data_IF_056211775789
#
_entry.id   IF_056211775789
#
_cell.length_a   1.000
_cell.length_b   1.000
_cell.length_c   1.000
_cell.angle_alpha   90.00
_cell.angle_beta   90.00
_cell.angle_gamma   90.00
#
_symmetry.space_group_name_H-M   'P 1'
#
loop_
_entity.id
_entity.type
_entity.pdbx_description
1 polymer ?
#
# COMPACT_ATOMS: atom_id res chain seq x y z
N UNK A 1 9.59 -2.31 1.40
CA UNK A 1 9.92 -1.15 0.49
C UNK A 1 11.72 -1.58 0.42
N UNK A 2 12.42 -1.99 1.51
CA UNK A 2 13.72 -2.71 1.56
C UNK A 2 13.36 -3.93 1.27
N UNK A 3 12.73 -4.39 2.34
CA UNK A 3 12.14 -5.98 2.36
C UNK A 3 10.69 -6.05 1.77
N UNK A 4 10.47 -7.01 1.05
CA UNK A 4 9.37 -6.89 -0.07
C UNK A 4 8.97 -8.32 0.50
N UNK A 5 9.25 -9.24 1.20
CA UNK A 5 8.94 -10.25 1.65
C UNK A 5 7.52 -9.64 3.20
N UNK A 6 8.50 -8.88 4.14
CA UNK A 6 7.68 -8.25 5.38
C UNK A 6 6.49 -7.60 4.57
N UNK A 7 6.92 -6.94 3.65
CA UNK A 7 6.03 -5.89 3.32
C UNK A 7 4.57 -6.58 2.40
N UNK A 8 4.82 -7.63 1.93
CA UNK A 8 3.53 -8.60 1.76
C UNK A 8 3.42 -9.71 2.56
N UNK A 9 3.50 -9.46 3.82
CA UNK A 9 2.84 -10.58 4.94
C UNK A 9 2.42 -8.72 5.80
N UNK A 10 2.65 -7.90 5.65
CA UNK A 10 2.04 -6.65 6.27
C UNK A 10 0.71 -6.70 5.35
N UNK A 11 0.60 -7.06 4.18
CA UNK A 11 -0.76 -7.00 3.71
C UNK A 11 -1.75 -8.22 3.67
N UNK A 12 -1.12 -9.23 3.30
CA UNK A 12 -1.96 -10.66 3.75
C UNK A 12 -1.97 -11.62 5.12
N UNK A 13 -0.77 -10.98 6.31
CA UNK A 13 -1.08 -11.58 7.44
C UNK A 13 -1.70 -11.21 8.56
N UNK A 14 -2.23 -11.31 9.28
CA UNK A 14 -2.96 -11.51 10.79
C UNK A 14 -1.91 -9.40 11.27
N UNK A 15 -3.40 -8.73 11.42
CA UNK A 15 -3.13 -7.15 12.13
C UNK A 15 -3.43 -7.26 13.63
N UNK A 16 -2.07 -6.47 14.40
CA UNK A 16 -2.69 -6.41 15.43
C UNK A 16 -3.42 -5.15 16.04
N UNK A 17 -5.01 -4.76 16.18
CA UNK A 17 -5.64 -3.71 16.21
C UNK A 17 -5.29 -3.21 17.80
N UNK A 18 -4.20 -2.58 17.82
CA UNK A 18 -3.97 -1.82 19.22
C UNK A 18 -3.54 -0.68 19.30
N UNK A 19 -3.57 0.53 20.07
CA UNK A 19 -2.86 1.69 20.29
C UNK A 19 -2.03 2.00 21.62
N UNK A 20 -1.24 2.25 21.61
CA UNK A 20 -0.37 2.13 22.84
C UNK A 20 -0.79 4.12 23.55
N UNK A 21 -1.08 4.66 22.57
CA UNK A 21 -0.93 5.91 22.69
C UNK A 21 -1.70 6.78 21.80
N UNK A 22 -2.34 7.84 21.80
CA UNK A 22 -3.16 8.72 21.41
C UNK A 22 -2.57 9.25 19.38
N UNK A 23 -0.95 8.55 19.54
CA UNK A 23 -0.19 9.54 18.31
C UNK A 23 0.01 7.96 17.40
N UNK A 24 0.09 6.42 18.42
CA UNK A 24 -0.37 5.47 17.66
C UNK A 24 -1.07 4.79 16.59
N UNK A 25 -0.51 4.89 15.55
CA UNK A 25 -1.25 4.74 14.39
C UNK A 25 -1.59 2.94 13.90
N UNK A 26 -0.51 1.91 15.01
CA UNK A 26 -0.29 0.89 14.61
C UNK A 26 -0.81 0.08 14.09
N UNK A 27 -2.59 0.26 14.93
CA UNK A 27 -4.07 -0.57 14.29
C UNK A 27 -4.37 -0.15 12.80
N UNK A 28 -3.71 0.73 12.00
CA UNK A 28 -3.84 1.06 10.62
C UNK A 28 -2.90 -0.03 10.03
N UNK A 29 -2.18 -0.80 10.50
CA UNK A 29 -1.06 -1.68 9.80
C UNK A 29 0.02 -0.84 8.74
N UNK A 30 0.39 -1.26 7.95
CA UNK A 30 1.05 -0.89 6.59
C UNK A 30 0.15 0.01 5.55
N UNK A 31 -0.74 0.90 6.12
CA UNK A 31 -1.57 2.16 5.65
C UNK A 31 -2.33 3.43 6.42
N UNK A 32 -2.44 4.32 5.84
CA UNK A 32 -2.91 5.36 5.96
C UNK A 32 -4.30 5.67 6.26
N UNK A 33 -5.05 6.55 7.08
CA UNK A 33 -6.33 7.27 6.96
C UNK A 33 -6.31 7.46 5.41
N UNK A 34 -5.43 8.07 4.29
CA UNK A 34 -5.49 8.53 3.62
C UNK A 34 -6.02 7.42 2.29
N UNK A 35 -5.27 6.43 1.96
CA UNK A 35 -4.81 5.23 1.55
C UNK A 35 -6.02 4.45 1.74
N UNK A 36 -6.85 4.24 2.69
CA UNK A 36 -8.29 3.66 3.39
C UNK A 36 -9.37 4.35 2.48
N UNK A 37 -8.83 5.79 2.29
CA UNK A 37 -9.93 6.59 1.78
C UNK A 37 -10.36 7.06 0.60
N UNK A 38 -8.95 6.86 -0.01
CA UNK A 38 -9.14 7.52 -1.43
C UNK A 38 -8.02 6.50 -2.67
N UNK A 39 -7.85 4.80 -1.68
CA UNK A 39 -7.47 4.13 -2.51
C UNK A 39 -5.96 4.39 -2.92
N UNK A 40 -5.04 5.94 -2.65
CA UNK A 40 -3.75 5.98 -3.46
C UNK A 40 -2.67 4.83 -2.71
N UNK A 41 -1.61 4.58 -3.12
CA UNK A 41 -0.94 4.11 -2.84
C UNK A 41 -1.51 2.53 -2.81
N UNK A 42 -2.06 2.10 -3.44
CA UNK A 42 -2.52 0.49 -3.60
C UNK A 42 -1.99 -0.24 -5.03
N UNK A 43 -1.21 0.71 -6.07
CA UNK A 43 -0.45 0.34 -6.83
C UNK A 43 0.37 -0.79 -6.38
N UNK A 44 1.05 -0.13 -5.60
CA UNK A 44 2.01 -0.55 -4.87
C UNK A 44 2.00 -1.63 -4.38
N UNK A 45 0.75 -2.07 -3.09
CA UNK A 45 0.01 -2.91 -2.98
C UNK A 45 -0.07 -4.13 -3.35
N UNK A 46 -1.04 -3.61 -4.75
CA UNK A 46 -1.19 -5.03 -5.49
C UNK A 46 -0.12 -5.75 -6.02
N UNK A 47 0.94 -4.88 -6.59
CA UNK A 47 2.44 -5.10 -6.91
C UNK A 47 2.88 -6.02 -6.17
N UNK A 48 2.97 -5.75 -4.75
CA UNK A 48 3.71 -7.09 -4.08
C UNK A 48 2.91 -7.84 -3.75
N UNK A 49 1.46 -8.19 -3.29
CA UNK A 49 0.81 -8.88 -3.82
C UNK A 49 0.80 -10.09 -4.67
N UNK A 50 0.56 -9.37 -5.94
CA UNK A 50 0.70 -10.20 -7.10
C UNK A 50 1.93 -11.15 -6.83
N UNK A 51 3.18 -10.40 -7.00
CA UNK A 51 4.27 -10.82 -6.60
C UNK A 51 4.76 -11.78 -6.12
N UNK A 52 4.19 -11.95 -4.57
CA UNK A 52 4.04 -13.28 -3.92
C UNK A 52 3.05 -13.83 -3.90
N UNK A 53 2.71 -13.91 -4.77
CA UNK A 53 1.61 -15.12 -5.43
C UNK A 53 2.13 -15.49 -6.70
N UNK A 54 2.63 -15.16 -7.49
CA UNK A 54 3.16 -15.32 -8.91
C UNK A 54 4.36 -16.09 -9.08
N UNK A 55 5.23 -16.03 -8.20
CA UNK A 55 6.52 -16.68 -7.41
C UNK A 55 6.33 -17.50 -6.29
N UNK A 56 5.45 -17.92 -6.05
CA UNK A 56 5.16 -18.79 -4.91
C UNK A 56 6.00 -19.93 -4.84
N UNK A 57 5.49 -20.49 -5.92
CA UNK A 57 6.01 -22.15 -6.63
C UNK A 57 7.07 -21.98 -7.75
N UNK A 58 7.48 -22.91 -8.23
CA UNK A 58 8.51 -22.68 -9.29
C UNK A 58 8.15 -22.26 -10.26
N UNK A 59 7.40 -22.09 -10.89
CA UNK A 59 6.82 -21.72 -11.95
C UNK A 59 5.46 -20.29 -11.62
N UNK A 60 6.10 -19.40 -12.72
CA UNK A 60 5.37 -18.36 -13.18
C UNK A 60 3.99 -18.49 -13.27
N UNK A 61 3.04 -18.29 -12.27
CA UNK A 61 1.32 -18.64 -11.88
C UNK A 61 0.72 -17.52 -11.96
N UNK A 62 0.50 -16.69 -13.55
CA UNK A 62 -0.13 -15.54 -13.34
C UNK A 62 -1.92 -15.45 -13.05
N UNK A 63 -2.47 -16.75 -13.33
CA UNK A 63 -3.79 -17.18 -13.01
C UNK A 63 -4.03 -16.64 -11.57
N UNK A 64 -3.04 -17.37 -10.67
CA UNK A 64 -2.95 -17.15 -9.67
C UNK A 64 -2.92 -15.90 -8.61
N UNK A 65 -1.97 -15.69 -9.34
CA UNK A 65 -1.75 -13.72 -8.73
C UNK A 65 -3.00 -13.08 -9.04
N UNK A 66 -3.57 -13.36 -10.29
CA UNK A 66 -5.01 -12.59 -10.59
C UNK A 66 -6.06 -12.90 -9.54
N UNK A 67 -6.18 -14.32 -9.51
CA UNK A 67 -7.16 -14.51 -8.55
C UNK A 67 -6.79 -14.29 -6.95
N UNK A 68 -5.72 -14.39 -6.61
CA UNK A 68 -5.06 -13.78 -5.19
C UNK A 68 -5.54 -11.99 -5.09
N UNK A 69 -5.48 -11.10 -6.25
CA UNK A 69 -5.69 -9.84 -6.25
C UNK A 69 -7.24 -10.39 -6.42
N UNK A 70 -8.26 -10.74 -6.73
CA UNK A 70 -9.58 -10.71 -6.60
C UNK A 70 -9.88 -11.12 -5.22
N UNK A 71 -9.73 -12.36 -4.79
CA UNK A 71 -9.54 -12.78 -3.11
C UNK A 71 -9.19 -11.72 -1.87
N UNK A 72 -8.20 -10.92 -2.35
CA UNK A 72 -7.72 -9.87 -1.21
C UNK A 72 -8.57 -8.65 -1.44
N UNK A 73 -9.06 -8.66 -2.62
CA UNK A 73 -10.27 -7.06 -2.98
C UNK A 73 -11.86 -7.49 -2.63
N UNK A 74 -12.03 -8.96 -2.31
CA UNK A 74 -13.72 -9.06 -2.54
C UNK A 74 -14.09 -8.58 -1.38
N UNK A 75 -15.41 -8.05 -1.88
CA UNK A 75 -16.44 -7.59 -0.98
C UNK A 75 -17.55 -8.54 -1.29
N UNK A 76 -18.30 -8.97 -0.15
CA UNK A 76 -20.17 -9.78 -0.29
C UNK A 76 -21.12 -9.00 -1.19
N UNK A 77 -21.70 -9.76 -1.65
CA UNK A 77 -22.79 -9.08 -2.67
C UNK A 77 -23.78 -8.01 -1.68
N UNK A 78 -24.58 -7.54 -1.64
CA UNK A 78 -25.24 -7.12 -1.07
C UNK A 78 -26.63 -7.81 -1.15
N UNK A 79 -27.26 -7.87 0.48
CA UNK A 79 -28.61 -8.99 0.55
C UNK A 79 -29.32 -8.56 -0.75
N UNK A 80 -29.90 -7.24 -0.92
CA UNK A 80 -30.94 -6.49 -1.84
C UNK A 80 -30.34 -6.65 -2.73
N UNK A 81 -29.24 -7.06 -3.60
CA UNK A 81 -28.29 -6.38 -4.75
C UNK A 81 -29.23 -6.79 -5.83
N UNK A 82 -29.25 -6.46 -6.84
CA UNK A 82 -30.02 -6.49 -8.23
C UNK A 82 -29.28 -7.82 -8.98
N UNK A 83 -29.53 -8.39 -9.64
CA UNK A 83 -28.46 -9.13 -10.99
C UNK A 83 -27.76 -8.64 -11.36
N UNK A 84 -26.48 -8.81 -11.17
CA UNK A 84 -25.63 -8.89 -12.21
C UNK A 84 -25.99 -8.64 -13.79
N UNK A 85 -25.79 -7.29 -13.97
CA UNK A 85 -25.84 -6.99 -15.15
C UNK A 85 -24.77 -8.04 -16.13
N UNK A 86 -25.08 -8.38 -17.36
CA UNK A 86 -24.37 -9.13 -18.38
C UNK A 86 -22.91 -7.82 -18.72
N UNK A 87 -21.64 -8.29 -18.44
CA UNK A 87 -20.23 -7.60 -18.71
C UNK A 87 -20.32 -6.74 -17.48
N UNK A 88 -20.98 -7.21 -16.38
CA UNK A 88 -20.46 -6.32 -14.78
C UNK A 88 -19.58 -7.11 -14.61
N UNK A 89 -18.35 -6.43 -14.13
CA UNK A 89 -17.17 -7.35 -13.22
C UNK A 89 -17.71 -7.62 -11.67
N UNK A 90 -17.82 -9.06 -11.38
CA UNK A 90 -17.42 -9.83 -10.29
C UNK A 90 -16.82 -9.02 -9.02
N UNK A 91 -17.52 -9.38 -7.51
CA UNK A 91 -16.73 -8.19 -6.77
C UNK A 91 -17.05 -8.93 -5.08
N UNK A 92 -17.84 -10.35 -5.20
CA UNK A 92 -17.65 -11.22 -4.35
C UNK A 92 -17.37 -12.85 -4.90
N UNK A 93 -15.91 -12.54 -4.30
CA UNK A 93 -15.17 -13.95 -4.44
C UNK A 93 -14.79 -15.17 -3.82
N UNK A 94 -16.02 -14.92 -3.04
CA UNK A 94 -15.91 -16.38 -1.38
C UNK A 94 -16.03 -17.81 -1.93
N UNK A 95 -16.29 -18.06 -3.66
CA UNK A 95 -15.60 -19.20 -4.33
C UNK A 95 -14.05 -19.75 -3.93
N UNK A 96 -13.32 -18.22 -3.72
CA UNK A 96 -11.86 -17.88 -3.80
C UNK A 96 -11.37 -18.67 -2.69
N UNK A 97 -12.08 -18.60 -1.37
CA UNK A 97 -12.01 -19.18 0.25
C UNK A 97 -11.06 -20.41 0.32
N UNK A 98 -11.99 -21.29 -0.74
CA UNK A 98 -10.65 -22.56 -0.66
C UNK A 98 -9.32 -22.53 -1.03
N UNK A 99 -9.15 -21.88 -2.43
CA UNK A 99 -7.79 -21.66 -2.51
C UNK A 99 -6.73 -20.36 -1.73
N UNK A 100 -7.41 -19.75 -1.35
CA UNK A 100 -7.37 -18.41 -0.52
C UNK A 100 -7.53 -18.41 0.66
N UNK A 101 -7.48 -18.98 1.83
CA UNK A 101 -8.47 -18.68 2.76
C UNK A 101 -7.78 -17.69 3.61
N UNK A 102 -6.52 -17.44 3.65
CA UNK A 102 -5.71 -16.20 4.01
C UNK A 102 -6.23 -14.86 3.55
N UNK A 103 -7.00 -14.75 2.28
CA UNK A 103 -7.19 -13.76 2.05
C UNK A 103 -9.11 -13.40 1.52
N UNK A 104 -9.74 -14.64 1.75
CA UNK A 104 -11.12 -13.97 2.17
C UNK A 104 -11.89 -15.07 2.96
N UNK A 105 -12.56 -15.14 3.52
CA UNK A 105 -13.71 -15.84 4.18
C UNK A 105 -14.92 -16.80 3.65
N UNK A 106 -15.09 -17.36 4.35
CA UNK A 106 -16.34 -17.95 3.60
C UNK A 106 -17.78 -17.51 2.98
N UNK A 107 -17.71 -16.27 3.92
CA UNK A 107 -18.98 -15.08 3.52
C UNK A 107 -17.93 -13.95 2.32
N UNK A 108 -17.36 -14.45 1.61
CA UNK A 108 -16.67 -13.20 0.98
C UNK A 108 -16.07 -12.11 1.23
N UNK A 109 -15.74 -11.76 2.54
CA UNK A 109 -15.15 -10.62 3.36
C UNK A 109 -13.25 -11.02 2.53
N UNK A 110 -12.93 -9.99 2.17
CA UNK A 110 -11.50 -10.39 2.38
C UNK A 110 -10.57 -9.67 2.71
N UNK A 111 -9.32 -9.70 3.04
CA UNK A 111 -8.78 -9.27 4.14
C UNK A 111 -8.72 -7.82 3.94
N UNK A 112 -8.62 -7.23 3.03
CA UNK A 112 -8.56 -5.61 2.63
C UNK A 112 -10.11 -5.27 3.47
N UNK A 113 -11.17 -5.74 2.69
CA UNK A 113 -12.44 -5.62 3.83
C UNK A 113 -12.59 -5.95 5.10
N UNK A 114 -12.56 -6.99 5.67
CA UNK A 114 -11.62 -7.31 7.00
C UNK A 114 -10.69 -6.10 7.71
N UNK A 115 -10.03 -5.76 7.10
CA UNK A 115 -9.11 -4.92 7.82
C UNK A 115 -9.71 -2.92 8.06
N UNK A 116 -10.02 -2.79 7.10
CA UNK A 116 -10.91 -1.78 7.13
C UNK A 116 -11.84 -1.43 8.06
N UNK A 117 -12.43 -2.83 7.75
CA UNK A 117 -14.22 -2.51 8.90
C UNK A 117 -13.22 -2.68 10.61
N UNK A 118 -12.43 -3.60 10.88
CA UNK A 118 -11.22 -3.92 11.98
C UNK A 118 -11.01 -2.62 12.40
N UNK A 119 -9.96 -1.46 11.63
CA UNK A 119 -9.73 -0.06 11.78
C UNK A 119 -11.05 0.09 12.29
N UNK A 120 -12.40 0.51 11.93
CA UNK A 120 -13.07 0.96 11.90
C UNK A 120 -14.16 0.73 13.88
N UNK A 121 -14.33 -0.94 13.50
CA UNK A 121 -14.13 -1.30 14.78
C UNK A 121 -13.59 -0.54 16.16
N UNK A 122 -12.08 -0.81 15.46
CA UNK A 122 -10.92 -0.25 16.71
C UNK A 122 -11.22 0.90 17.25
N UNK A 123 -11.09 2.09 16.45
CA UNK A 123 -11.42 3.14 16.63
C UNK A 123 -12.46 3.54 17.00
N UNK A 124 -13.92 3.40 16.83
CA UNK A 124 -15.39 3.40 17.68
C UNK A 124 -15.06 2.77 18.50
N UNK A 125 -14.24 1.96 19.03
CA UNK A 125 -14.79 1.09 20.41
C UNK A 125 -13.35 1.56 21.38
N UNK A 126 -12.30 2.28 20.97
CA UNK A 126 -11.19 3.09 22.21
C UNK A 126 -11.27 4.55 21.54
N UNK A 127 -12.36 5.22 21.33
CA UNK A 127 -12.09 6.88 21.35
C UNK A 127 -11.18 7.74 21.83
N UNK A 128 -11.15 6.89 23.39
CA UNK A 128 -9.86 7.64 23.97
C UNK A 128 -8.76 7.82 23.99
N UNK A 129 -8.18 6.55 23.30
CA UNK A 129 -7.07 5.78 22.69
C UNK A 129 -6.43 6.19 21.21
N UNK A 130 -7.25 7.33 20.59
CA UNK A 130 -7.17 7.55 19.21
C UNK A 130 -7.14 9.39 19.21
N UNK A 131 -6.77 9.92 17.88
CA UNK A 131 -7.02 11.01 18.15
C UNK A 131 -8.46 11.40 17.33
N UNK A 132 -9.14 12.77 18.11
CA UNK A 132 -10.08 13.58 16.80
C UNK A 132 -10.00 13.19 15.88
N UNK A 133 -9.27 13.65 15.03
CA UNK A 133 -8.57 13.51 13.60
C UNK A 133 -9.19 11.82 12.88
N UNK A 134 -8.36 11.26 13.67
CA UNK A 134 -8.26 9.53 13.13
C UNK A 134 -10.04 9.08 13.63
N UNK A 135 -10.60 9.60 14.56
CA UNK A 135 -12.04 9.51 14.64
C UNK A 135 -13.29 9.87 13.56
N UNK A 136 -12.71 11.64 12.82
CA UNK A 136 -13.70 11.57 12.02
C UNK A 136 -13.22 10.63 10.89
N UNK A 137 -12.42 10.43 10.30
CA UNK A 137 -11.34 10.09 9.16
C UNK A 137 -12.76 8.30 9.34
N UNK A 138 -12.22 8.09 10.85
CA UNK A 138 -12.91 6.60 10.91
C UNK A 138 -14.37 6.62 10.49
N UNK A 139 -15.50 7.76 10.75
CA UNK A 139 -16.54 8.43 10.52
C UNK A 139 -17.17 8.45 9.26
N UNK A 140 -16.52 8.70 8.33
CA UNK A 140 -15.67 8.74 6.67
C UNK A 140 -16.22 7.55 6.32
N UNK A 141 -14.94 6.66 6.66
CA UNK A 141 -14.72 5.16 6.69
C UNK A 141 -16.56 4.24 6.66
N UNK A 142 -16.28 4.32 7.55
CA UNK A 142 -17.78 3.67 8.11
C UNK A 142 -19.25 4.27 7.11
N UNK A 143 -19.21 5.55 6.30
CA UNK A 143 -20.27 5.69 6.05
C UNK A 143 -20.36 5.30 4.33
N UNK A 144 -18.87 5.44 4.05
CA UNK A 144 -18.99 5.47 2.39
C UNK A 144 -18.22 3.86 1.48
N UNK A 145 -17.25 3.52 3.01
CA UNK A 145 -15.65 2.43 2.39
C UNK A 145 -16.89 1.21 1.13
N UNK A 146 -17.79 0.75 1.50
CA UNK A 146 -18.10 -0.43 1.08
C UNK A 146 -18.42 -0.09 -0.45
N UNK A 147 -19.21 1.34 -0.28
CA UNK A 147 -20.08 1.62 -1.85
C UNK A 147 -18.73 1.65 -2.77
N UNK A 148 -17.88 2.70 -2.54
CA UNK A 148 -17.03 3.47 -3.40
C UNK A 148 -15.36 1.88 -3.53
N UNK A 149 -15.38 1.31 -2.77
CA UNK A 149 -14.72 -0.21 -2.63
C UNK A 149 -14.89 -0.83 -3.95
N UNK A 150 -16.41 -1.31 -4.16
CA UNK A 150 -16.87 -1.87 -4.33
C UNK A 150 -16.78 -1.16 -5.85
N UNK A 151 -17.04 -0.16 -6.09
CA UNK A 151 -17.07 0.99 -7.24
C UNK A 151 -15.58 0.91 -7.75
N UNK A 152 -14.27 0.89 -7.00
CA UNK A 152 -13.02 0.69 -7.32
C UNK A 152 -12.57 -0.69 -8.17
N UNK A 153 -13.16 -1.94 -7.47
CA UNK A 153 -12.89 -3.21 -7.65
C UNK A 153 -13.27 -3.17 -9.04
N UNK A 154 -14.79 -3.16 -9.27
CA UNK A 154 -15.28 -3.31 -10.40
C UNK A 154 -14.51 -2.44 -11.84
N UNK A 155 -14.01 -1.47 -11.21
CA UNK A 155 -12.70 -0.23 -11.91
C UNK A 155 -11.72 -1.08 -12.37
N UNK A 156 -10.94 -1.78 -11.52
CA UNK A 156 -9.67 -2.30 -11.07
C UNK A 156 -9.87 -3.29 -12.22
N UNK A 157 -10.86 -4.22 -12.35
CA UNK A 157 -10.82 -5.35 -13.51
C UNK A 157 -11.30 -5.17 -14.95
N UNK A 158 -11.02 -3.67 -15.31
CA UNK A 158 -12.10 -3.38 -16.58
C UNK A 158 -10.65 -3.87 -17.59
N UNK A 159 -10.97 -4.66 -18.96
CA UNK A 159 -10.25 -5.29 -19.79
C UNK A 159 -9.22 -4.04 -20.50
N UNK A 160 -7.51 -4.32 -20.48
CA UNK A 160 -7.14 -3.48 -21.06
C UNK A 160 -7.39 -2.96 -22.75
N UNK A 161 -8.21 -3.71 -23.35
CA UNK A 161 -9.03 -3.04 -24.63
C UNK A 161 -10.42 -2.96 -24.60
N UNK A 162 -11.14 -2.37 -23.44
CA UNK A 162 -12.31 -1.95 -23.21
C UNK A 162 -12.37 -0.82 -24.31
N UNK A 163 -13.64 -0.84 -25.32
CA UNK A 163 -13.59 0.25 -25.84
C UNK A 163 -14.27 1.65 -25.76
N UNK A 164 -14.93 1.01 -24.21
CA UNK A 164 -15.56 2.30 -23.78
C UNK A 164 -15.48 3.15 -22.42
N UNK A 165 -13.94 2.74 -22.04
CA UNK A 165 -13.32 3.30 -21.01
C UNK A 165 -13.11 4.84 -20.70
N UNK A 166 -13.89 5.44 -20.10
CA UNK A 166 -13.75 6.67 -20.27
C UNK A 166 -12.51 7.30 -18.79
N UNK A 167 -11.46 7.78 -19.87
CA UNK A 167 -10.01 8.46 -19.43
C UNK A 167 -9.17 7.79 -18.58
N UNK A 168 -7.73 8.20 -18.94
CA UNK A 168 -6.27 7.77 -18.37
C UNK A 168 -6.16 7.48 -17.12
N UNK A 169 -5.46 6.55 -16.79
CA UNK A 169 -4.69 6.80 -14.96
C UNK A 169 -5.40 5.53 -14.32
N UNK A 170 -6.30 4.71 -14.50
CA UNK A 170 -7.27 3.75 -13.52
C UNK A 170 -6.29 2.23 -13.34
N UNK A 171 -5.76 2.21 -11.99
CA UNK A 171 -4.97 1.20 -11.90
C UNK A 171 -5.54 0.02 -12.54
N UNK A 172 -5.50 -0.99 -13.18
CA UNK A 172 -5.95 -2.79 -13.77
C UNK A 172 -4.87 -3.38 -13.16
N UNK A 173 -5.96 -4.56 -12.96
CA UNK A 173 -5.04 -5.64 -12.57
C UNK A 173 -3.90 -5.97 -13.69
N UNK A 174 -4.71 -5.89 -14.97
CA UNK A 174 -3.37 -6.20 -15.94
C UNK A 174 -1.78 -5.41 -16.49
N UNK A 175 -2.32 -4.21 -15.60
CA UNK A 175 -1.25 -3.27 -15.55
C UNK A 175 -0.54 -3.98 -14.30
N UNK A 176 -0.98 -4.19 -12.99
CA UNK A 176 -0.48 -4.91 -12.18
C UNK A 176 0.51 -5.83 -12.50
N UNK A 177 -0.01 -7.06 -13.34
CA UNK A 177 0.19 -8.56 -13.04
C UNK A 177 1.64 -8.27 -14.26
N UNK A 178 1.63 -7.43 -15.24
CA UNK A 178 2.87 -7.20 -16.08
C UNK A 178 3.91 -6.34 -15.09
N UNK A 179 3.27 -5.66 -13.97
CA UNK A 179 4.71 -4.89 -13.83
C UNK A 179 5.00 -5.85 -12.58
N UNK A 180 4.52 -6.49 -12.13
CA UNK A 180 4.62 -7.83 -10.96
C UNK A 180 5.71 -8.80 -11.59
N UNK A 181 5.70 -8.99 -12.77
CA UNK A 181 6.49 -10.28 -13.73
C UNK A 181 7.72 -8.89 -13.85
N UNK A 182 7.46 -8.07 -14.53
CA UNK A 182 9.07 -6.96 -14.66
C UNK A 182 9.82 -7.02 -13.26
N UNK A 183 9.46 -6.86 -12.58
CA UNK A 183 9.41 -6.67 -11.05
C UNK A 183 10.46 -7.88 -10.43
N UNK A 184 10.21 -9.27 -11.07
CA UNK A 184 10.42 -10.52 -10.51
C UNK A 184 9.84 -10.78 -9.03
N UNK A 185 10.42 -11.97 -8.66
CA UNK A 185 10.04 -12.56 -7.14
C UNK A 185 10.49 -11.26 -6.08
N UNK A 186 9.72 -11.34 -4.65
CA UNK A 186 9.89 -10.57 -4.08
C UNK A 186 11.83 -10.91 -3.35
N UNK A 187 12.16 -9.80 -2.95
CA UNK A 187 13.36 -9.72 -2.59
C UNK A 187 13.76 -9.21 -0.95
N UNK A 188 14.48 -9.44 -0.05
CA UNK A 188 14.87 -9.07 1.02
C UNK A 188 16.03 -8.25 0.63
N UNK A 189 15.61 -7.31 0.34
CA UNK A 189 17.05 -6.11 -0.11
C UNK A 189 17.90 -5.37 0.93
N UNK A 190 16.99 -5.72 2.62
CA UNK A 190 17.90 -5.07 3.61
C UNK A 190 19.61 -4.96 3.74
N UNK A 191 19.90 -4.00 3.73
CA UNK A 191 21.37 -4.11 4.15
C UNK A 191 21.72 -3.04 5.04
N UNK A 192 22.97 -3.59 5.30
CA UNK A 192 23.29 -2.13 6.87
C UNK A 192 24.44 -1.05 5.84
N UNK A 193 23.85 0.31 6.47
CA UNK A 193 25.31 0.82 5.50
C UNK A 193 26.07 1.38 6.45
N UNK A 194 27.34 1.61 6.68
CA UNK A 194 28.73 1.72 6.54
C UNK A 194 28.80 2.37 8.15
N UNK A 195 28.90 2.10 9.08
CA UNK A 195 29.11 3.09 10.46
C UNK A 195 28.96 4.43 10.28
N UNK A 196 30.26 4.56 9.61
CA UNK A 196 30.56 6.58 8.83
C UNK A 196 29.48 7.19 8.05
N UNK A 197 28.42 6.52 7.76
CA UNK A 197 27.82 7.01 6.58
C UNK A 197 26.41 6.84 7.86
N UNK A 198 26.27 5.57 9.00
CA UNK A 198 24.82 6.01 9.60
C UNK A 198 25.44 7.45 10.38
N UNK A 199 26.43 7.42 10.90
CA UNK A 199 27.24 8.56 12.06
C UNK A 199 27.09 10.14 11.03
N UNK A 200 26.72 10.22 9.74
CA UNK A 200 27.00 11.17 9.07
C UNK A 200 25.15 11.32 8.78
N UNK A 201 24.59 10.75 8.62
CA UNK A 201 23.37 10.74 8.39
C UNK A 201 22.66 11.43 9.64
N UNK A 202 22.86 10.59 10.99
CA UNK A 202 22.33 10.76 12.33
C UNK A 202 22.53 12.35 12.37
N UNK A 203 24.23 13.43 12.10
CA UNK A 203 24.23 14.04 12.43
C UNK A 203 23.66 15.17 11.46
N UNK A 204 23.30 14.87 10.43
CA UNK A 204 22.53 15.74 9.19
C UNK A 204 20.96 15.75 9.68
N UNK A 205 20.18 14.47 10.73
CA UNK A 205 19.16 14.43 10.42
C UNK A 205 18.70 15.49 11.38
N UNK A 206 17.72 16.37 10.71
CA UNK A 206 17.26 17.73 10.91
C UNK A 206 16.20 17.64 12.85
N UNK A 207 16.33 18.73 13.21
CA UNK A 207 15.45 17.92 14.82
C UNK A 207 14.18 17.60 14.58
N UNK A 208 13.43 16.56 14.63
CA UNK A 208 12.05 16.37 14.80
C UNK A 208 11.54 15.99 13.59
N UNK A 209 12.92 15.32 13.45
CA UNK A 209 12.43 14.30 11.66
C UNK A 209 13.15 12.91 12.60
N UNK A 210 12.69 11.38 12.77
CA UNK A 210 13.53 10.34 13.11
C UNK A 210 14.50 10.31 12.36
N UNK A 211 15.45 9.99 13.50
CA UNK A 211 16.77 9.05 12.79
C UNK A 211 17.28 8.59 11.73
N UNK A 212 15.40 7.39 11.64
CA UNK A 212 15.90 6.02 10.33
C UNK A 212 15.11 6.75 9.25
N UNK A 213 14.53 8.14 9.26
CA UNK A 213 13.67 8.26 7.74
C UNK A 213 15.25 8.57 6.88
N UNK A 214 15.99 9.07 6.93
CA UNK A 214 17.45 9.59 6.14
C UNK A 214 18.18 8.40 5.71
N UNK A 215 18.83 7.36 6.95
CA UNK A 215 19.17 6.15 6.39
C UNK A 215 17.76 5.24 5.13
N UNK A 216 17.10 5.25 5.87
CA UNK A 216 15.97 4.81 4.93
C UNK A 216 15.61 4.88 3.51
N UNK A 217 15.66 6.64 3.02
CA UNK A 217 15.70 7.22 2.27
C UNK A 217 17.03 7.05 1.47
N UNK A 218 18.40 6.67 1.49
CA UNK A 218 19.42 6.74 1.08
C UNK A 218 19.77 5.41 0.65
N UNK A 219 18.80 4.31 1.79
CA UNK A 219 18.64 2.65 1.62
C UNK A 219 18.00 2.36 0.00
N UNK A 220 16.78 2.70 -0.14
CA UNK A 220 16.34 2.78 -0.84
C UNK A 220 16.18 3.08 -2.60
N UNK A 221 17.60 4.62 -2.20
CA UNK A 221 17.78 4.98 -3.34
C UNK A 221 18.75 3.68 -3.91
N UNK A 222 19.71 3.63 -3.12
CA UNK A 222 20.95 3.19 -3.95
C UNK A 222 20.33 0.88 -4.45
N UNK A 223 18.66 0.88 -3.73
CA UNK A 223 18.89 -0.33 -3.97
C UNK A 223 17.94 0.06 -5.57
N UNK A 224 17.27 1.12 -5.90
CA UNK A 224 16.35 1.44 -7.10
C UNK A 224 16.66 2.41 -7.77
N UNK A 225 18.21 2.96 -7.80
CA UNK A 225 19.17 3.92 -8.38
C UNK A 225 18.78 2.55 -10.06
N UNK A 226 18.66 3.93 -11.51
CA UNK A 226 18.94 2.76 -12.70
C UNK A 226 20.13 3.61 -13.10
N UNK A 227 20.79 2.79 -13.68
CA UNK A 227 22.44 2.65 -14.07
C UNK A 227 22.43 4.17 -15.51
N UNK A 228 20.68 4.29 -16.46
CA UNK A 228 21.04 5.42 -16.82
C UNK A 228 19.98 6.71 -16.22
N UNK A 229 19.52 6.81 -14.94
CA UNK A 229 19.15 7.65 -14.27
C UNK A 229 19.52 7.78 -12.68
N UNK A 230 20.08 9.14 -12.41
CA UNK A 230 20.54 10.11 -10.92
C UNK A 230 19.58 10.08 -10.27
N UNK A 231 18.17 10.00 -10.61
CA UNK A 231 16.65 10.07 -10.16
C UNK A 231 16.30 8.63 -9.70
N UNK A 232 15.87 8.53 -8.40
CA UNK A 232 14.76 7.38 -8.27
C UNK A 232 13.55 7.76 -8.06
N UNK A 233 12.04 7.22 -8.38
CA UNK A 233 10.58 7.54 -8.03
C UNK A 233 10.68 7.57 -6.89
N UNK A 234 10.30 8.08 -5.92
CA UNK A 234 9.58 8.12 -3.96
C UNK A 234 8.44 7.88 -3.94
N UNK A 235 7.30 6.45 -3.49
CA UNK A 235 6.20 6.60 -3.64
C UNK A 235 5.56 7.20 -2.22
N UNK A 236 5.71 8.46 -1.72
CA UNK A 236 5.68 9.33 -0.65
C UNK A 236 4.46 8.47 -0.16
N UNK A 237 2.97 7.92 -0.60
CA UNK A 237 2.49 7.42 0.11
C UNK A 237 2.43 5.71 0.78
N UNK A 238 3.17 5.39 -0.12
CA UNK A 238 4.02 4.23 0.74
C UNK A 238 4.64 4.28 1.86
N UNK A 239 5.42 5.28 1.37
CA UNK A 239 6.26 5.56 2.93
C UNK A 239 5.82 6.15 3.88
N UNK A 240 5.01 6.85 3.96
CA UNK A 240 3.81 6.95 4.92
C UNK A 240 2.81 6.31 5.82
N UNK A 241 2.98 5.09 4.70
CA UNK A 241 2.16 3.94 5.23
C UNK A 241 3.22 3.01 6.13
N UNK A 242 4.73 3.45 5.64
CA UNK A 242 6.07 2.42 6.08
C UNK A 242 6.28 3.11 7.37
N UNK A 243 6.27 4.11 7.89
CA UNK A 243 6.35 4.51 8.92
C UNK A 243 5.23 4.56 9.83
N UNK A 244 3.92 4.50 9.17
CA UNK A 244 2.72 4.60 9.91
C UNK A 244 2.48 5.77 10.04
N UNK A 245 2.89 7.63 9.83
CA UNK A 245 2.49 8.06 9.55
C UNK A 245 2.90 9.56 8.52
N UNK A 246 1.34 10.01 8.26
CA UNK A 246 1.23 11.02 6.75
C UNK A 246 2.84 12.50 7.11
N UNK A 247 3.30 12.30 8.43
CA UNK A 247 3.96 13.19 8.57
C UNK A 247 5.67 13.37 8.03
N UNK A 248 5.93 11.69 7.04
CA UNK A 248 6.85 11.55 6.44
C UNK A 248 6.89 12.86 5.07
N UNK A 249 5.86 12.56 4.28
CA UNK A 249 4.73 13.32 2.71
C UNK A 249 4.86 14.74 3.20
N UNK A 250 4.12 15.07 4.42
CA UNK A 250 3.76 16.17 4.84
C UNK A 250 4.29 17.35 5.20
N UNK A 251 5.73 16.61 6.34
CA UNK A 251 6.35 17.50 6.99
C UNK A 251 7.88 17.23 7.08
N UNK A 252 8.04 16.31 7.16
CA UNK A 252 9.67 16.09 7.67
C UNK A 252 10.31 16.00 5.85
N UNK A 253 9.60 15.58 4.63
CA UNK A 253 10.48 15.80 3.28
C UNK A 253 10.98 16.70 3.01
N UNK A 254 9.87 17.89 3.99
CA UNK A 254 10.32 19.30 3.32
C UNK A 254 11.56 19.72 4.22
N UNK A 255 12.03 19.29 5.23
CA UNK A 255 13.24 19.62 6.22
C UNK A 255 14.19 18.65 5.86
N UNK A 256 14.46 17.64 5.44
CA UNK A 256 15.36 16.72 4.71
C UNK A 256 16.67 18.13 3.97
N UNK A 257 17.83 17.67 4.07
CA UNK A 257 19.01 18.49 3.85
C UNK A 257 19.32 18.52 2.20
N UNK A 258 18.73 19.42 1.66
CA UNK A 258 18.84 19.41 0.28
C UNK A 258 20.35 19.22 0.01
N UNK A 259 21.79 18.88 0.52
CA UNK A 259 22.78 19.01 0.46
C UNK A 259 22.85 17.17 0.35
N UNK A 260 22.30 16.43 0.71
CA UNK A 260 21.92 15.34 1.16
C UNK A 260 20.65 13.77 -0.04
N UNK A 261 19.68 14.70 -0.07
CA UNK A 261 18.44 14.74 -0.43
C UNK A 261 18.24 15.71 -1.72
N UNK A 262 18.29 15.58 -2.81
CA UNK A 262 17.44 16.19 -3.82
C UNK A 262 16.29 16.20 -4.47
N UNK A 263 15.01 16.69 -4.63
CA UNK A 263 13.69 16.22 -4.71
C UNK A 263 13.25 17.42 -5.43
N UNK A 264 12.48 16.42 -6.58
CA UNK A 264 11.34 17.16 -7.60
C UNK A 264 9.96 17.28 -6.73
N UNK A 265 9.27 18.56 -7.09
CA UNK A 265 8.19 18.90 -6.90
C UNK A 265 6.94 17.27 -6.44
N UNK A 266 6.40 17.22 -5.81
CA UNK A 266 5.46 16.13 -5.28
C UNK A 266 4.21 16.53 -6.32
N UNK A 267 3.65 15.05 -6.55
CA UNK A 267 2.31 15.15 -7.04
C UNK A 267 1.33 13.93 -7.30
N UNK A 268 0.78 13.65 -6.98
CA UNK A 268 -0.26 13.09 -6.50
C UNK A 268 0.39 11.41 -5.81
N UNK A 269 1.05 11.89 -4.81
CA UNK A 269 1.81 11.05 -3.64
C UNK A 269 3.22 10.46 -4.24
N UNK A 270 3.36 10.99 -5.51
CA UNK A 270 5.27 10.92 -6.07
C UNK A 270 5.51 11.66 -5.78
N UNK A 271 7.09 11.44 -6.16
CA UNK A 271 7.89 12.68 -6.20
C UNK A 271 9.06 11.84 -6.80
N UNK A 272 10.00 12.48 -7.51
CA UNK A 272 11.60 11.69 -7.82
C UNK A 272 12.77 12.34 -6.87
N UNK A 273 13.43 12.34 -6.48
CA UNK A 273 15.04 12.56 -5.59
C UNK A 273 16.12 11.78 -5.80
N UNK A 274 17.09 12.51 -5.69
CA UNK A 274 18.75 11.82 -5.64
C UNK A 274 19.71 12.17 -4.57
N UNK A 275 20.18 10.92 -4.27
CA UNK A 275 21.46 11.23 -3.02
C UNK A 275 22.28 11.48 -3.52
N UNK A 276 22.46 12.99 -2.77
CA UNK A 276 23.99 13.54 -3.26
C UNK A 276 25.26 12.82 -2.30
N UNK A 277 26.10 11.90 -3.09
CA UNK A 277 27.19 11.79 -2.73
C UNK A 277 28.13 12.80 -2.24
N UNK A 278 28.59 14.05 -1.04
CA UNK A 278 30.03 14.65 -1.67
C UNK A 278 30.72 13.56 -1.86
#
# INVERSE_FOLDING_TARGET
>A
MLNEIEEFVAYTGKIKYKADNKYDSSYLGRFTYEMLMDFSGLYRVFVIIARGYLFRDDTVDIDRARKALCAWCSIPKRKNAHPQKDGQSETDYRSLHTEFPELVDESGKSWFYAHVHNVIRFVLKNPDKVTKASFKNCEALKKGFDTEWRKKLMQYQVPLFSVNTKAAWSIRFDDILADAMEQGALQNKNYDLPKETMDMLAAATPKGVPDTVLPTLVKYYYINKQDDSEWVVLPVTNFDAYFGTTSFGRKWLKLLPENIIERSSMSYGICRYKVITN
#
